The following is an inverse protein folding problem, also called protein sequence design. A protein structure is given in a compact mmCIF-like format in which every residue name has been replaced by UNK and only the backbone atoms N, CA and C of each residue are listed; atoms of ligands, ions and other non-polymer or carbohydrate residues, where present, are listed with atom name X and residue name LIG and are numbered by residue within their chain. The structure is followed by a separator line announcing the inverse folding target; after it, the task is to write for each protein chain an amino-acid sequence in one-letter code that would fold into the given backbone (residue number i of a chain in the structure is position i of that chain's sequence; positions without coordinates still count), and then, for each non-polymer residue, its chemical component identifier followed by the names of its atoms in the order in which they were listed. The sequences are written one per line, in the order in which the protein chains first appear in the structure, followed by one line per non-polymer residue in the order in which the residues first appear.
data_IF_579254580131
#
_entry.id   IF_579254580131
#
_cell.length_a   1.000
_cell.length_b   1.000
_cell.length_c   1.000
_cell.angle_alpha   90.00
_cell.angle_beta   90.00
_cell.angle_gamma   90.00
#
_symmetry.space_group_name_H-M   'P 1'
#
loop_
_entity.id
_entity.type
_entity.pdbx_description
1 polymer ?
#
# COMPACT_ATOMS: atom_id res chain seq x y z
N UNK A 1 -6.21 16.83 -11.11
CA UNK A 1 -4.97 16.36 -11.96
C UNK A 1 -4.97 14.58 -10.82
N UNK A 2 -4.42 14.15 -11.79
CA UNK A 2 -4.63 12.79 -11.20
C UNK A 2 -3.21 12.56 -10.65
N UNK A 3 -3.03 12.06 -9.47
CA UNK A 3 -1.68 11.87 -8.99
C UNK A 3 -1.69 10.10 -8.14
N UNK A 4 -0.47 9.91 -8.98
CA UNK A 4 0.10 8.46 -8.69
C UNK A 4 1.16 8.53 -6.95
N UNK A 5 0.52 8.10 -6.49
CA UNK A 5 1.37 7.63 -4.80
C UNK A 5 2.05 6.41 -4.97
N UNK A 6 3.44 6.27 -4.61
CA UNK A 6 4.19 5.40 -4.73
C UNK A 6 4.72 5.33 -3.67
N UNK A 7 4.81 4.48 -3.18
CA UNK A 7 5.43 3.60 -1.32
C UNK A 7 5.88 2.47 -1.70
N UNK A 8 7.15 2.72 -0.85
CA UNK A 8 8.05 1.30 -1.15
C UNK A 8 8.21 0.37 0.25
N UNK A 9 8.14 -0.92 0.10
CA UNK A 9 7.70 -1.22 1.67
C UNK A 9 8.64 -2.66 1.91
N UNK A 10 9.06 -2.98 3.40
CA UNK A 10 9.62 -3.84 3.30
C UNK A 10 9.57 -4.50 4.51
N UNK A 11 8.72 -5.30 4.97
CA UNK A 11 8.69 -5.69 6.36
C UNK A 11 7.62 -4.64 7.04
N UNK A 12 7.24 -3.68 7.19
CA UNK A 12 6.87 -2.36 7.53
C UNK A 12 4.96 -2.45 7.89
N UNK A 13 4.91 -3.18 8.67
CA UNK A 13 3.31 -3.40 9.33
C UNK A 13 2.83 -2.04 9.50
N UNK A 14 3.42 -1.56 10.72
CA UNK A 14 2.35 -0.21 11.67
C UNK A 14 2.69 1.26 11.03
N UNK A 15 3.60 1.67 10.38
CA UNK A 15 3.99 2.23 9.56
C UNK A 15 3.30 3.04 8.47
N UNK A 16 3.36 1.41 8.09
CA UNK A 16 2.23 1.82 6.47
C UNK A 16 1.28 1.85 6.60
N UNK A 17 0.63 0.74 7.11
CA UNK A 17 -0.57 0.79 7.54
C UNK A 17 -1.07 2.50 8.19
N UNK A 18 -0.11 3.37 8.38
CA UNK A 18 -0.89 4.79 9.32
C UNK A 18 -0.56 5.44 7.50
N UNK A 19 0.24 5.50 7.01
CA UNK A 19 0.57 5.92 5.65
C UNK A 19 -0.90 5.74 4.79
N UNK A 20 -0.73 4.30 4.49
CA UNK A 20 -2.36 3.97 3.58
C UNK A 20 -2.65 4.64 3.99
N UNK A 21 -3.75 4.98 5.71
CA UNK A 21 -4.61 5.55 6.27
C UNK A 21 -5.03 7.04 5.70
N UNK A 22 -3.62 7.80 5.99
CA UNK A 22 -3.50 9.04 5.88
C UNK A 22 -3.66 9.32 4.25
N UNK A 23 -3.31 8.56 3.16
CA UNK A 23 -3.05 8.96 1.94
C UNK A 23 -4.71 8.85 1.19
N UNK A 24 -5.37 7.52 2.19
CA UNK A 24 -6.93 7.23 1.54
C UNK A 24 -8.02 8.62 1.70
N UNK A 25 -7.28 9.14 3.02
CA UNK A 25 -7.95 10.04 3.35
C UNK A 25 -7.86 11.14 3.16
N UNK A 26 -6.77 11.33 2.00
CA UNK A 26 -6.51 12.85 1.82
C UNK A 26 -6.58 12.82 -0.01
N UNK A 27 -6.47 11.62 -0.41
CA UNK A 27 -6.80 11.79 -2.10
C UNK A 27 -7.67 12.03 -2.78
N UNK A 28 -7.80 12.60 -3.72
CA UNK A 28 -9.20 12.63 -4.52
C UNK A 28 -9.63 10.97 -5.70
N UNK A 29 -10.26 10.71 -5.75
CA UNK A 29 -10.81 9.45 -6.47
C UNK A 29 -10.36 9.16 -7.68
N UNK A 30 -9.71 10.25 -8.59
CA UNK A 30 -8.75 9.66 -9.53
C UNK A 30 -7.69 9.59 -9.10
N UNK A 31 -7.17 9.45 -7.96
CA UNK A 31 -5.72 9.24 -7.92
C UNK A 31 -5.33 7.94 -7.32
N UNK A 32 -4.36 6.92 -7.76
CA UNK A 32 -4.05 6.05 -7.19
C UNK A 32 -3.10 6.22 -6.34
N UNK A 33 -2.95 4.65 -5.63
CA UNK A 33 -1.58 4.42 -4.58
C UNK A 33 -1.12 3.05 -5.19
N UNK A 34 -0.33 3.05 -5.03
CA UNK A 34 0.52 1.59 -5.83
C UNK A 34 1.58 1.61 -4.70
N UNK A 35 1.59 0.69 -4.46
CA UNK A 35 3.05 -0.16 -3.46
C UNK A 35 4.05 -1.26 -4.23
N UNK A 36 4.96 -0.64 -3.72
CA UNK A 36 5.97 -1.47 -4.07
C UNK A 36 6.64 -2.40 -3.06
N UNK A 37 6.28 -3.73 -2.60
CA UNK A 37 6.60 -4.49 -1.78
C UNK A 37 7.89 -5.25 -2.17
N UNK A 38 9.00 -4.69 -1.35
CA UNK A 38 10.30 -4.90 -1.29
C UNK A 38 10.93 -6.05 -0.52
N UNK A 39 10.29 -7.64 -0.99
CA UNK A 39 10.64 -8.96 -0.94
C UNK A 39 10.05 -9.38 1.07
N UNK A 40 9.11 -8.71 1.30
CA UNK A 40 8.67 -9.02 2.86
C UNK A 40 8.35 -10.57 2.88
N UNK A 41 8.60 -10.91 3.78
CA UNK A 41 9.07 -12.72 3.71
C UNK A 41 7.99 -12.47 5.60
N UNK A 42 7.67 -11.70 6.15
CA UNK A 42 6.42 -12.17 6.90
C UNK A 42 5.56 -11.88 6.73
N UNK A 43 4.91 -13.05 6.81
CA UNK A 43 3.35 -13.64 6.37
C UNK A 43 2.61 -12.50 6.71
N UNK A 44 2.17 -12.52 8.13
CA UNK A 44 1.23 -10.95 8.59
C UNK A 44 1.27 -9.84 8.03
N UNK A 45 2.60 -9.49 7.55
CA UNK A 45 2.84 -8.47 6.59
C UNK A 45 1.98 -8.25 5.64
N UNK A 46 2.15 -9.40 4.76
CA UNK A 46 1.30 -9.87 3.54
C UNK A 46 0.27 -9.89 3.67
N UNK A 47 -0.07 -10.55 4.46
CA UNK A 47 -1.56 -10.85 4.39
C UNK A 47 -1.88 -9.48 4.86
N UNK A 48 -2.08 -8.36 5.69
CA UNK A 48 -2.47 -6.95 5.88
C UNK A 48 -2.32 -6.42 4.58
N UNK A 49 -0.90 -6.27 4.05
CA UNK A 49 -0.73 -5.54 2.56
C UNK A 49 -2.43 -6.12 1.70
N UNK A 50 -2.06 -7.15 1.43
CA UNK A 50 -3.37 -7.89 0.71
C UNK A 50 -4.71 -7.52 1.04
N UNK A 51 -5.19 -7.34 2.33
CA UNK A 51 -6.24 -6.68 2.54
C UNK A 51 -6.59 -5.11 2.29
N UNK A 52 -5.73 -4.90 2.83
CA UNK A 52 -5.64 -3.42 2.51
C UNK A 52 -6.15 -2.71 0.90
N UNK A 53 -5.16 -3.12 0.26
CA UNK A 53 -4.80 -3.63 -1.42
C UNK A 53 -6.85 -3.85 -1.74
N UNK A 54 -7.17 -4.97 -1.47
CA UNK A 54 -8.66 -4.95 -1.57
C UNK A 54 -9.66 -4.33 -1.52
N UNK A 55 -9.30 -3.33 0.34
CA UNK A 55 -9.96 -2.80 0.56
C UNK A 55 -10.35 -1.43 -0.07
N UNK A 56 -9.39 -1.08 -0.48
CA UNK A 56 -8.81 0.64 -0.83
C UNK A 56 -8.91 0.53 -2.32
N UNK A 57 -8.56 -0.63 -3.14
CA UNK A 57 -8.37 -1.00 -4.31
C UNK A 57 -6.73 0.01 -5.17
N UNK A 58 -5.94 -0.93 -4.41
CA UNK A 58 -4.64 -0.11 -4.29
C UNK A 58 -3.55 -0.89 -5.03
N UNK A 59 -3.17 -0.68 -6.30
CA UNK A 59 -2.05 -1.61 -7.12
C UNK A 59 -0.57 -2.07 -6.16
N UNK A 60 -0.96 -3.41 -5.50
CA UNK A 60 0.38 -3.86 -5.23
C UNK A 60 1.45 -4.42 -6.18
N UNK A 61 2.44 -4.38 -6.16
CA UNK A 61 3.70 -4.84 -7.17
C UNK A 61 4.24 -5.77 -5.62
N UNK A 62 4.22 -6.97 -5.96
CA UNK A 62 5.29 -7.90 -5.20
C UNK A 62 6.64 -8.34 -5.72
N UNK A 63 7.87 -7.53 -5.38
CA UNK A 63 9.00 -8.40 -5.52
C UNK A 63 9.23 -9.81 -5.23
N UNK A 64 9.32 -10.63 -5.93
CA UNK A 64 9.75 -12.06 -5.05
C UNK A 64 10.86 -12.96 -5.30
#
# INVERSE_FOLDING_TARGET
MKISYSILTHNETDSLLELIEFIVKHKDEEDEIVILDDYSDNEKTKEILDTMCSIHQINLNRDS
#
